data_IF_309473103186
#
_entry.id   IF_309473103186
#
_cell.length_a   1.000
_cell.length_b   1.000
_cell.length_c   1.000
_cell.angle_alpha   90.00
_cell.angle_beta   90.00
_cell.angle_gamma   90.00
#
_symmetry.space_group_name_H-M   'P 1'
#
loop_
_entity.id
_entity.type
_entity.pdbx_description
1 polymer ?
#
# COMPACT_ATOMS: atom_id res chain seq x y z
N UNK A 1 36.00 12.86 -5.06
CA UNK A 1 35.16 13.42 -5.44
C UNK A 1 34.24 14.75 -5.43
N UNK A 2 33.60 14.59 -4.15
CA UNK A 2 32.65 15.36 -3.76
C UNK A 2 33.69 16.17 -2.59
N UNK A 3 34.73 15.93 -1.89
CA UNK A 3 35.94 16.99 -1.54
C UNK A 3 36.45 17.73 -2.56
N UNK A 4 36.81 17.41 -3.28
CA UNK A 4 37.25 17.96 -4.88
C UNK A 4 36.40 19.09 -5.44
N UNK A 5 35.17 19.27 -5.31
CA UNK A 5 33.87 19.91 -5.52
C UNK A 5 33.79 20.69 -4.07
N UNK A 6 34.06 20.88 -3.13
CA UNK A 6 34.44 21.78 -1.80
C UNK A 6 32.86 21.51 -1.37
N UNK A 7 31.90 20.76 -1.58
CA UNK A 7 30.66 20.82 -1.28
C UNK A 7 30.99 19.87 0.02
N UNK A 8 29.86 20.93 1.07
CA UNK A 8 29.80 20.83 2.71
C UNK A 8 28.84 19.99 2.95
N UNK A 9 29.37 18.56 3.33
CA UNK A 9 28.45 17.66 3.75
C UNK A 9 27.85 17.11 5.54
N UNK A 10 28.19 18.44 6.03
CA UNK A 10 27.81 18.37 7.35
C UNK A 10 26.60 18.34 7.57
N UNK A 11 26.07 18.12 9.05
CA UNK A 11 24.55 18.02 8.75
C UNK A 11 23.70 17.34 8.48
N UNK A 12 22.49 18.31 7.69
CA UNK A 12 20.88 17.59 6.89
C UNK A 12 21.60 18.37 5.36
N UNK A 13 22.83 18.49 4.78
CA UNK A 13 23.27 19.18 3.70
C UNK A 13 23.14 17.80 2.82
N UNK A 14 23.81 16.71 3.07
CA UNK A 14 23.80 15.49 2.24
C UNK A 14 22.57 14.72 1.88
N UNK A 15 21.58 14.90 2.78
CA UNK A 15 20.18 14.22 2.73
C UNK A 15 19.17 15.22 2.20
N UNK A 16 19.36 16.14 1.80
CA UNK A 16 18.97 17.19 0.79
C UNK A 16 19.66 17.28 -0.57
N UNK A 17 20.88 17.25 -0.36
CA UNK A 17 21.42 16.86 -1.70
C UNK A 17 21.01 15.41 -2.50
N UNK A 18 21.02 14.75 -1.98
CA UNK A 18 20.29 13.16 -2.61
C UNK A 18 18.78 13.15 -2.58
N UNK A 19 18.04 13.96 -1.60
CA UNK A 19 16.21 13.72 -2.28
C UNK A 19 16.48 15.14 -3.07
N UNK A 20 17.12 15.66 -3.43
CA UNK A 20 17.19 16.65 -4.74
C UNK A 20 17.31 15.64 -5.92
N UNK A 21 18.55 14.84 -5.78
CA UNK A 21 18.90 14.15 -7.25
C UNK A 21 18.06 13.34 -7.21
N UNK A 22 17.46 12.61 -6.35
CA UNK A 22 16.36 11.67 -6.66
C UNK A 22 14.93 12.23 -7.25
N UNK A 23 14.43 13.42 -6.52
CA UNK A 23 13.68 14.43 -7.53
C UNK A 23 13.91 14.46 -8.75
N UNK A 24 15.30 14.97 -9.03
CA UNK A 24 15.48 15.09 -10.55
C UNK A 24 15.41 13.50 -11.40
N UNK A 25 15.63 12.44 -10.84
CA UNK A 25 15.69 11.40 -11.04
C UNK A 25 16.78 11.22 -12.02
N UNK A 26 17.69 11.60 -11.34
CA UNK A 26 19.71 11.54 -11.39
C UNK A 26 20.17 10.42 -10.66
N UNK A 27 19.57 9.92 -9.79
CA UNK A 27 19.81 8.69 -9.07
C UNK A 27 18.25 8.37 -8.58
N UNK A 28 18.38 6.84 -7.69
CA UNK A 28 18.17 5.44 -7.05
C UNK A 28 18.29 4.80 -6.15
N UNK A 29 17.76 3.98 -5.65
CA UNK A 29 18.36 3.09 -4.72
C UNK A 29 19.30 2.13 -5.34
N UNK A 30 20.24 1.93 -5.13
CA UNK A 30 21.31 0.80 -5.16
C UNK A 30 21.29 -0.01 -4.39
N UNK A 31 22.28 -1.21 -4.63
CA UNK A 31 22.20 -2.31 -3.98
C UNK A 31 22.78 -2.58 -2.77
N UNK A 32 22.36 -3.25 -1.59
CA UNK A 32 23.15 -2.89 -0.38
C UNK A 32 24.72 -2.96 -0.42
N UNK A 33 25.03 -2.76 -0.03
CA UNK A 33 27.04 -2.92 0.56
C UNK A 33 26.59 -3.48 2.19
N UNK A 34 26.75 -4.61 2.32
CA UNK A 34 26.34 -4.88 3.71
C UNK A 34 25.08 -4.61 4.34
N UNK A 35 25.51 -3.93 5.30
CA UNK A 35 24.27 -3.32 5.88
C UNK A 35 23.51 -1.58 5.46
N UNK A 36 24.66 -1.08 4.56
CA UNK A 36 24.71 0.09 4.18
C UNK A 36 23.82 0.65 2.82
N UNK A 37 22.82 1.50 3.07
CA UNK A 37 22.17 1.83 1.68
C UNK A 37 22.57 2.57 0.84
N UNK A 38 22.73 2.67 -0.38
CA UNK A 38 23.40 3.33 -1.37
C UNK A 38 23.06 3.57 -2.62
N UNK A 39 23.13 4.56 -3.81
CA UNK A 39 22.94 5.07 -4.41
C UNK A 39 23.14 4.48 -6.11
N UNK A 40 22.36 4.14 -7.00
CA UNK A 40 22.77 4.33 -8.23
C UNK A 40 22.08 5.40 -9.24
N UNK A 41 22.72 5.70 -10.38
CA UNK A 41 22.03 6.34 -11.39
C UNK A 41 21.06 5.70 -11.95
N UNK A 42 19.67 6.66 -12.29
CA UNK A 42 18.45 5.60 -12.13
C UNK A 42 18.53 4.88 -13.96
N UNK A 43 19.13 5.95 -14.89
CA UNK A 43 19.55 5.43 -15.93
C UNK A 43 20.36 4.35 -16.10
N UNK A 44 20.90 3.70 -15.27
CA UNK A 44 21.30 2.11 -15.41
C UNK A 44 20.49 1.23 -14.87
N UNK A 45 19.02 1.40 -14.41
CA UNK A 45 18.64 0.66 -13.53
C UNK A 45 17.02 0.16 -14.62
N UNK A 46 16.75 1.44 -15.23
CA UNK A 46 15.30 1.71 -15.54
C UNK A 46 15.35 2.18 -17.10
N UNK A 47 14.58 1.72 -18.50
CA UNK A 47 14.43 2.24 -19.25
C UNK A 47 14.05 3.74 -19.45
N UNK A 48 14.75 4.87 -20.07
CA UNK A 48 14.74 5.98 -20.30
C UNK A 48 13.03 5.83 -20.69
N UNK A 49 12.46 6.62 -20.21
CA UNK A 49 10.77 6.95 -20.21
C UNK A 49 10.74 8.65 -21.47
N UNK A 50 10.21 8.42 -22.39
CA UNK A 50 9.84 9.92 -23.12
C UNK A 50 9.27 10.62 -21.99
N UNK A 51 9.83 11.82 -22.76
CA UNK A 51 8.84 13.02 -22.07
C UNK A 51 7.72 13.16 -22.15
N UNK A 52 7.21 13.66 -20.54
CA UNK A 52 5.82 13.76 -20.47
C UNK A 52 5.78 15.13 -20.51
N UNK A 53 4.66 15.61 -20.95
CA UNK A 53 3.94 17.13 -20.64
C UNK A 53 3.14 16.77 -19.28
N UNK A 54 2.79 17.68 -18.45
CA UNK A 54 2.26 17.82 -17.35
C UNK A 54 1.10 17.40 -17.78
N UNK A 55 -0.27 17.20 -18.48
CA UNK A 55 -1.07 16.30 -18.76
C UNK A 55 -1.27 15.19 -18.83
N UNK A 56 -0.04 14.73 -19.76
CA UNK A 56 0.52 13.76 -20.28
C UNK A 56 0.38 12.61 -19.22
N UNK A 57 1.24 13.15 -18.06
CA UNK A 57 1.81 12.50 -16.69
C UNK A 57 0.66 12.42 -15.72
N UNK A 58 -0.09 13.36 -15.72
CA UNK A 58 -1.67 13.23 -15.32
C UNK A 58 -2.34 12.10 -15.61
N UNK A 59 -2.47 12.32 -16.54
CA UNK A 59 -3.47 11.10 -17.44
C UNK A 59 -2.88 9.64 -17.18
N UNK A 60 -1.70 9.69 -17.34
CA UNK A 60 -0.73 8.30 -17.24
C UNK A 60 -0.61 7.80 -15.68
N UNK A 61 -0.69 8.83 -14.96
CA UNK A 61 -0.78 8.47 -13.34
C UNK A 61 -2.10 7.96 -12.90
N UNK A 62 -2.56 8.62 -13.36
CA UNK A 62 -4.35 8.61 -13.05
C UNK A 62 -4.97 7.07 -13.46
N UNK A 63 -4.41 6.78 -14.84
CA UNK A 63 -4.76 5.43 -15.40
C UNK A 63 -4.31 4.01 -14.85
N UNK A 64 -2.89 4.78 -14.32
CA UNK A 64 -2.38 3.70 -13.39
C UNK A 64 -3.02 3.50 -12.07
N UNK A 65 -3.15 4.03 -11.71
CA UNK A 65 -3.94 4.41 -10.05
C UNK A 65 -5.15 3.72 -10.17
N UNK A 66 -6.03 3.92 -11.22
CA UNK A 66 -7.12 3.03 -11.46
C UNK A 66 -7.13 1.69 -11.85
N UNK A 67 -6.22 1.15 -12.86
CA UNK A 67 -6.01 -0.32 -13.09
C UNK A 67 -5.78 -0.68 -11.33
N UNK A 68 -4.75 -0.37 -10.89
CA UNK A 68 -4.51 -0.98 -9.54
C UNK A 68 -4.92 -0.66 -7.59
N UNK A 69 -5.68 0.18 -7.95
CA UNK A 69 -6.31 1.28 -6.54
C UNK A 69 -7.96 1.15 -7.14
N UNK A 70 -8.52 1.08 -7.93
CA UNK A 70 -9.51 1.43 -8.63
C UNK A 70 -10.63 0.27 -7.92
N UNK A 71 -11.61 0.16 -7.41
CA UNK A 71 -12.93 1.48 -7.26
C UNK A 71 -12.23 2.39 -6.47
N UNK A 72 -11.82 3.74 -6.82
CA UNK A 72 -11.65 4.45 -5.76
C UNK A 72 -12.24 5.97 -5.85
N UNK A 73 -12.16 7.25 -4.79
CA UNK A 73 -12.46 8.79 -4.96
C UNK A 73 -11.33 9.36 -5.28
N UNK A 74 -11.78 10.78 -5.84
CA UNK A 74 -11.22 11.68 -6.08
C UNK A 74 -9.90 11.77 -5.00
N UNK A 75 -10.56 11.82 -3.84
CA UNK A 75 -9.84 12.26 -2.65
C UNK A 75 -8.90 11.10 -1.93
N UNK A 76 -9.04 9.98 -2.40
CA UNK A 76 -8.18 8.93 -2.49
C UNK A 76 -6.76 9.02 -3.36
N UNK A 77 -7.35 9.65 -4.30
CA UNK A 77 -6.23 9.89 -5.28
C UNK A 77 -5.46 11.15 -5.15
N UNK A 78 -5.54 11.81 -4.76
CA UNK A 78 -4.89 13.49 -4.40
C UNK A 78 -4.42 12.54 -2.83
N UNK A 79 -5.20 12.41 -2.11
CA UNK A 79 -4.12 11.37 -1.02
C UNK A 79 -2.90 11.35 -0.75
N UNK A 80 -3.20 10.15 -2.44
CA UNK A 80 -2.24 9.28 -2.60
C UNK A 80 -0.93 9.73 -3.31
N UNK A 81 -1.44 10.38 -4.31
CA UNK A 81 -0.64 11.08 -5.30
C UNK A 81 0.25 12.14 -4.63
N UNK A 82 -0.44 13.09 -3.55
CA UNK A 82 0.05 14.27 -3.03
C UNK A 82 -0.77 15.67 -4.12
N UNK A 83 -1.32 15.13 -5.50
CA UNK A 83 -1.70 16.35 -6.51
C UNK A 83 -3.04 16.30 -5.95
N UNK A 84 -3.54 17.90 -6.72
CA UNK A 84 -4.76 18.86 -6.37
C UNK A 84 -5.95 17.67 -7.18
N UNK A 85 -7.02 17.68 -6.72
CA UNK A 85 -8.10 17.24 -6.79
C UNK A 85 -8.48 18.02 -8.60
N UNK A 86 -7.66 18.98 -8.30
CA UNK A 86 -7.94 19.71 -9.91
C UNK A 86 -7.48 19.24 -10.77
N UNK A 87 -6.28 18.40 -10.83
CA UNK A 87 -5.31 18.24 -11.75
C UNK A 87 -5.64 16.94 -11.76
N UNK A 88 -6.73 15.80 -11.03
CA UNK A 88 -7.07 15.12 -11.01
C UNK A 88 -8.59 14.72 -11.69
N UNK A 89 -9.44 15.93 -11.37
CA UNK A 89 -10.45 15.91 -12.12
C UNK A 89 -10.24 16.27 -14.01
N UNK A 90 -9.06 16.63 -14.11
CA UNK A 90 -8.45 17.22 -15.33
C UNK A 90 -8.18 15.95 -15.97
N UNK A 91 -7.35 15.12 -15.32
CA UNK A 91 -6.98 13.97 -15.70
C UNK A 91 -8.58 13.10 -16.11
N UNK A 92 -9.01 12.71 -15.07
CA UNK A 92 -9.94 12.53 -15.39
C UNK A 92 -11.36 12.64 -16.68
N UNK A 93 -11.23 13.56 -16.76
CA UNK A 93 -11.74 14.46 -17.99
C UNK A 93 -10.99 14.02 -19.17
N UNK A 94 -9.49 13.82 -19.19
CA UNK A 94 -9.13 13.49 -20.36
C UNK A 94 -8.33 12.32 -20.82
N UNK A 95 -8.81 11.45 -19.76
CA UNK A 95 -9.28 10.07 -19.96
C UNK A 95 -10.32 9.72 -20.70
N UNK A 96 -11.84 10.22 -20.41
CA UNK A 96 -12.92 10.04 -20.95
C UNK A 96 -13.54 8.57 -20.17
N UNK A 97 -14.80 8.60 -20.64
CA UNK A 97 -15.56 7.33 -20.47
C UNK A 97 -15.41 5.75 -20.83
N UNK A 98 -14.45 6.09 -22.06
CA UNK A 98 -13.63 5.27 -22.99
C UNK A 98 -12.19 4.39 -21.79
N UNK A 99 -12.38 5.15 -21.12
CA UNK A 99 -10.90 4.63 -19.92
C UNK A 99 -11.13 4.48 -18.46
N UNK A 100 -11.58 5.95 -17.68
CA UNK A 100 -12.41 5.77 -16.41
C UNK A 100 -14.56 5.99 -16.48
N UNK A 101 -14.72 5.13 -15.59
CA UNK A 101 -16.11 5.05 -14.84
C UNK A 101 -16.58 5.80 -14.10
N UNK A 102 -17.29 5.84 -13.31
CA UNK A 102 -17.60 6.48 -12.33
C UNK A 102 -18.90 5.80 -11.49
N UNK A 103 -19.41 5.29 -10.45
CA UNK A 103 -20.48 4.93 -10.03
C UNK A 103 -20.79 5.56 -8.77
N UNK A 104 -21.60 5.70 -8.06
CA UNK A 104 -22.04 6.01 -7.09
C UNK A 104 -22.56 4.78 -6.26
N UNK A 105 -21.63 4.41 -4.48
CA UNK A 105 -22.28 3.47 -4.05
C UNK A 105 -22.03 4.09 -2.65
N UNK A 106 -23.37 4.10 -1.72
CA UNK A 106 -23.43 4.14 -0.54
C UNK A 106 -23.63 6.42 -0.18
N UNK A 107 -23.33 7.25 -1.41
CA UNK A 107 -23.21 8.39 -1.10
C UNK A 107 -21.39 8.63 -1.41
N UNK A 108 -20.67 7.86 -2.32
CA UNK A 108 -19.78 7.96 -2.11
C UNK A 108 -19.40 7.27 -4.03
N UNK A 109 -18.84 8.65 -4.59
CA UNK A 109 -18.29 8.67 -6.30
C UNK A 109 -17.04 7.84 -6.60
N UNK A 110 -17.11 6.58 -6.93
CA UNK A 110 -15.96 5.73 -6.98
C UNK A 110 -15.95 6.00 -8.60
N UNK A 111 -14.63 5.73 -8.75
CA UNK A 111 -13.63 6.02 -10.24
C UNK A 111 -13.19 4.69 -10.39
N UNK A 112 -13.35 3.69 -11.62
CA UNK A 112 -12.49 2.88 -12.15
C UNK A 112 -12.59 2.45 -13.34
N UNK A 113 -11.08 1.65 -13.37
CA UNK A 113 -10.70 1.87 -15.24
C UNK A 113 -12.37 1.11 -15.66
N UNK A 114 -12.24 1.58 -16.72
CA UNK A 114 -13.08 0.92 -17.73
C UNK A 114 -12.45 0.22 -18.45
N UNK A 115 -12.85 -1.49 -18.00
CA UNK A 115 -12.13 -2.15 -18.71
C UNK A 115 -14.20 -3.17 -18.86
N UNK A 116 -13.61 -4.05 -20.08
CA UNK A 116 -14.15 -5.17 -20.41
C UNK A 116 -14.23 -6.12 -19.70
N UNK A 117 -12.59 -6.95 -18.31
CA UNK A 117 -12.59 -7.61 -18.21
C UNK A 117 -13.85 -8.33 -17.58
N UNK A 118 -13.85 -9.40 -17.42
CA UNK A 118 -14.70 -10.01 -16.11
C UNK A 118 -14.31 -9.85 -15.03
N UNK A 119 -15.58 -9.83 -14.15
CA UNK A 119 -15.62 -9.49 -12.73
C UNK A 119 -14.27 -10.24 -12.05
N UNK A 120 -13.46 -9.78 -11.14
CA UNK A 120 -12.65 -10.62 -10.46
C UNK A 120 -13.34 -11.76 -9.59
N UNK A 121 -12.41 -12.74 -9.58
CA UNK A 121 -12.99 -13.87 -8.71
C UNK A 121 -12.94 -13.15 -7.49
N UNK A 122 -14.01 -14.38 -6.83
CA UNK A 122 -13.55 -13.87 -5.39
C UNK A 122 -12.11 -14.49 -4.64
N UNK A 123 -11.40 -13.65 -3.67
CA UNK A 123 -10.88 -13.72 -2.98
C UNK A 123 -10.85 -14.51 -2.21
N UNK A 124 -9.85 -15.50 -1.72
CA UNK A 124 -9.81 -16.63 -0.67
C UNK A 124 -8.80 -16.43 0.00
N UNK A 125 -8.76 -17.20 1.05
CA UNK A 125 -7.64 -17.56 2.06
C UNK A 125 -7.59 -16.18 2.98
N UNK A 126 -6.47 -15.83 3.98
CA UNK A 126 -6.47 -14.79 4.39
C UNK A 126 -5.06 -13.98 3.82
N UNK A 127 -4.60 -13.03 3.90
CA UNK A 127 -3.21 -12.05 3.73
C UNK A 127 -3.16 -10.94 5.15
N UNK A 128 -1.87 -11.56 5.89
CA UNK A 128 -1.31 -10.87 6.56
C UNK A 128 -0.96 -9.10 5.65
N UNK A 129 -1.15 -7.96 6.03
CA UNK A 129 -1.19 -7.19 5.22
C UNK A 129 -0.27 -6.22 6.41
N UNK A 130 0.96 -5.23 5.98
CA UNK A 130 2.07 -4.78 6.55
C UNK A 130 1.20 -3.43 6.38
N UNK A 131 2.01 -2.32 8.20
CA UNK A 131 1.16 -1.08 8.46
C UNK A 131 0.83 -0.17 7.23
N UNK A 132 2.11 -0.81 6.33
CA UNK A 132 1.79 0.44 5.16
C UNK A 132 1.74 -0.47 3.84
N UNK A 133 0.84 -1.28 3.88
CA UNK A 133 0.25 -1.96 2.90
C UNK A 133 -0.59 -1.09 1.63
N UNK A 134 -0.79 -0.53 0.48
CA UNK A 134 -1.02 0.25 -0.58
C UNK A 134 -2.68 -0.62 -0.34
N UNK A 135 -2.75 -1.79 -0.29
CA UNK A 135 -4.23 -1.93 -0.03
C UNK A 135 -5.16 -0.89 1.40
N UNK A 136 -4.41 0.00 2.27
CA UNK A 136 -4.79 0.42 3.16
C UNK A 136 -4.76 1.87 3.08
N UNK A 137 -3.28 2.17 2.94
CA UNK A 137 -2.36 3.87 2.74
C UNK A 137 -2.96 4.15 1.87
N UNK A 138 -3.12 3.52 0.51
CA UNK A 138 -3.06 4.21 -0.56
C UNK A 138 -5.23 4.96 -0.63
N UNK A 139 -5.68 4.85 0.44
CA UNK A 139 -7.52 5.10 0.83
C UNK A 139 -7.83 5.88 1.92
N UNK A 140 -8.27 7.17 1.83
CA UNK A 140 -9.18 7.66 2.59
C UNK A 140 -10.61 7.60 2.83
N UNK A 141 -11.22 8.15 2.55
CA UNK A 141 -12.96 7.63 2.59
C UNK A 141 -13.28 6.42 2.24
N UNK A 142 -12.97 5.91 0.80
CA UNK A 142 -13.22 4.87 0.61
C UNK A 142 -12.27 3.40 1.38
N UNK A 143 -11.48 3.47 2.26
CA UNK A 143 -10.45 2.44 3.03
C UNK A 143 -11.46 1.25 3.62
N UNK A 144 -12.44 1.69 4.33
CA UNK A 144 -13.03 0.50 5.07
C UNK A 144 -14.85 0.72 4.33
N UNK A 145 -14.98 1.03 2.90
CA UNK A 145 -16.32 1.38 2.73
C UNK A 145 -16.96 0.00 1.99
N UNK A 146 -18.12 -0.22 2.56
CA UNK A 146 -18.73 -1.57 2.26
C UNK A 146 -17.95 -2.60 3.00
N UNK A 147 -17.59 -2.56 4.34
CA UNK A 147 -16.66 -3.06 5.22
C UNK A 147 -17.55 -3.71 6.40
N UNK A 148 -18.17 -4.79 6.57
CA UNK A 148 -19.10 -5.05 8.04
C UNK A 148 -18.17 -4.58 9.21
N UNK A 149 -17.06 -5.34 9.26
CA UNK A 149 -15.94 -4.67 10.08
C UNK A 149 -15.43 -3.18 10.58
N UNK A 150 -16.18 -2.44 9.63
CA UNK A 150 -15.90 -0.89 9.25
C UNK A 150 -15.62 -0.55 10.31
N UNK A 151 -16.57 -0.29 11.34
CA UNK A 151 -15.58 0.28 13.09
C UNK A 151 -14.94 -0.01 13.59
N UNK A 152 -14.54 -1.14 13.16
CA UNK A 152 -13.76 -1.74 14.69
C UNK A 152 -11.96 -1.73 13.87
N UNK A 153 -12.14 -1.60 12.57
CA UNK A 153 -11.17 -1.20 11.64
C UNK A 153 -10.63 0.08 11.79
N UNK A 154 -11.49 1.24 11.85
CA UNK A 154 -11.58 2.63 11.95
C UNK A 154 -10.96 2.64 13.51
N UNK A 155 -11.42 2.31 14.77
CA UNK A 155 -10.82 2.43 16.00
C UNK A 155 -9.39 1.87 15.68
N UNK A 156 -9.09 1.04 15.66
CA UNK A 156 -8.15 -0.08 15.39
C UNK A 156 -7.22 1.04 14.60
N UNK A 157 -7.41 1.49 13.54
CA UNK A 157 -6.29 2.35 12.59
C UNK A 157 -5.91 3.49 13.11
N UNK A 158 -7.01 4.47 14.21
CA UNK A 158 -6.76 5.18 14.76
C UNK A 158 -6.04 5.49 16.02
N UNK A 159 -5.57 3.98 16.50
CA UNK A 159 -5.11 3.53 17.83
C UNK A 159 -3.18 3.39 17.55
N UNK A 160 -2.83 4.28 18.00
CA UNK A 160 -1.26 4.14 17.85
C UNK A 160 -0.79 2.65 18.67
N UNK A 161 -2.05 2.22 19.57
CA UNK A 161 -1.70 0.65 20.72
C UNK A 161 -2.11 -0.47 19.65
N UNK A 162 -2.85 -0.35 19.26
CA UNK A 162 -3.25 -1.67 17.87
C UNK A 162 -1.86 -2.31 17.33
N UNK A 163 -2.09 -4.05 17.39
CA UNK A 163 -1.00 -4.48 16.78
C UNK A 163 -0.65 -4.15 15.07
N UNK A 164 0.80 -3.85 14.62
CA UNK A 164 1.42 -3.82 13.31
C UNK A 164 0.97 -4.80 12.11
N UNK A 165 -0.58 -3.79 11.83
CA UNK A 165 -1.37 -4.34 10.50
C UNK A 165 -2.62 -4.68 10.47
N UNK A 166 -3.14 -4.47 9.41
CA UNK A 166 -4.67 -5.79 8.98
C UNK A 166 -4.37 -6.89 8.30
N UNK A 167 -4.69 -7.61 8.34
CA UNK A 167 -5.56 -8.87 7.95
C UNK A 167 -6.55 -8.53 7.35
N UNK A 168 -6.51 -9.38 5.45
CA UNK A 168 -8.00 -9.61 4.93
C UNK A 168 -8.29 -11.16 4.97
N UNK A 169 -9.42 -11.55 5.01
CA UNK A 169 -10.14 -12.44 5.32
C UNK A 169 -11.20 -12.77 4.18
N UNK A 170 -10.82 -13.49 3.21
CA UNK A 170 -11.42 -13.54 1.87
C UNK A 170 -12.00 -12.30 1.23
N UNK A 171 -10.85 -11.19 1.02
CA UNK A 171 -11.06 -9.78 0.54
C UNK A 171 -11.49 -9.12 1.49
N UNK A 172 -11.85 -9.56 2.57
CA UNK A 172 -12.65 -8.21 3.62
C UNK A 172 -11.93 -8.21 4.88
N UNK A 173 -11.95 -6.87 5.86
CA UNK A 173 -11.07 -6.37 6.51
C UNK A 173 -11.33 -7.68 7.79
N UNK A 174 -10.98 -8.71 8.19
CA UNK A 174 -10.61 -9.39 9.22
C UNK A 174 -10.61 -9.11 10.75
N UNK A 175 -9.69 -8.49 10.43
CA UNK A 175 -9.23 -8.16 11.86
C UNK A 175 -7.71 -7.37 11.77
N UNK A 176 -6.99 -7.70 13.09
CA UNK A 176 -5.41 -7.12 12.81
C UNK A 176 -4.76 -8.02 13.42
N UNK A 177 -3.17 -7.89 13.28
CA UNK A 177 -2.44 -9.14 13.72
C UNK A 177 -0.65 -8.12 13.85
N UNK A 178 0.05 -8.50 14.69
CA UNK A 178 0.99 -8.29 14.59
C UNK A 178 2.39 -9.42 14.53
N UNK A 179 3.57 -9.72 13.85
CA UNK A 179 4.22 -10.42 14.55
C UNK A 179 5.71 -9.65 15.62
N UNK A 180 6.45 -10.94 15.90
CA UNK A 180 7.43 -10.63 16.77
C UNK A 180 8.60 -12.09 16.31
N UNK A 181 9.72 -11.41 16.08
CA UNK A 181 10.59 -12.36 15.44
C UNK A 181 11.23 -12.91 16.66
N UNK A 182 11.22 -14.34 17.14
CA UNK A 182 12.21 -14.95 18.27
C UNK A 182 13.35 -15.46 17.41
N UNK A 183 14.10 -16.49 18.43
CA UNK A 183 15.05 -16.65 17.86
C UNK A 183 15.19 -17.81 16.67
N UNK A 184 14.57 -18.49 16.61
CA UNK A 184 13.72 -19.35 15.60
C UNK A 184 12.28 -19.63 15.28
N UNK A 185 12.12 -18.55 15.58
CA UNK A 185 10.37 -18.64 14.92
C UNK A 185 9.88 -17.26 15.06
N UNK A 186 8.68 -16.75 14.50
CA UNK A 186 7.87 -15.77 14.01
C UNK A 186 6.63 -16.28 14.76
N UNK A 187 6.26 -15.65 16.06
CA UNK A 187 5.07 -15.36 16.93
C UNK A 187 4.16 -14.41 15.91
N UNK A 188 3.10 -14.86 15.89
CA UNK A 188 1.92 -14.35 14.36
C UNK A 188 0.63 -14.34 15.27
N UNK A 189 0.44 -12.59 16.49
CA UNK A 189 -0.97 -12.54 17.46
C UNK A 189 -1.75 -12.07 16.08
N UNK A 190 -2.97 -12.75 16.32
CA UNK A 190 -4.15 -12.06 15.17
C UNK A 190 -5.33 -11.97 16.21
N UNK A 191 -6.09 -10.88 16.19
CA UNK A 191 -7.28 -10.02 16.58
C UNK A 191 -8.16 -10.24 15.30
N UNK A 192 -9.46 -11.11 15.73
CA UNK A 192 -10.66 -11.42 15.14
C UNK A 192 -11.92 -10.04 15.12
N UNK A 193 -12.00 -9.12 14.12
CA UNK A 193 -13.24 -8.41 14.40
C UNK A 193 -14.81 -8.82 14.45
N UNK A 194 -14.63 -10.03 14.37
CA UNK A 194 -15.71 -11.17 14.13
C UNK A 194 -15.59 -12.50 14.34
N UNK A 195 -16.30 -13.71 14.80
CA UNK A 195 -15.82 -14.73 15.36
C UNK A 195 -15.86 -15.68 13.87
N UNK A 196 -14.49 -16.01 14.05
CA UNK A 196 -14.15 -16.74 12.54
C UNK A 196 -15.27 -18.08 12.14
N UNK A 197 -15.46 -17.53 11.15
CA UNK A 197 -16.46 -18.81 10.52
C UNK A 197 -15.38 -20.13 10.15
N UNK A 198 -16.18 -20.84 9.91
CA UNK A 198 -15.15 -23.20 9.54
C UNK A 198 -14.62 -22.22 8.77
N UNK A 199 -13.21 -22.29 9.20
CA UNK A 199 -11.73 -22.60 7.94
C UNK A 199 -10.91 -21.04 7.85
N UNK A 200 -11.75 -20.01 8.84
CA UNK A 200 -11.07 -18.76 8.70
C UNK A 200 -9.34 -19.14 9.86
N UNK A 201 -9.46 -19.52 11.09
CA UNK A 201 -8.20 -20.09 11.63
C UNK A 201 -7.20 -20.34 10.96
N UNK A 202 -7.89 -21.31 10.15
CA UNK A 202 -6.61 -22.10 9.05
C UNK A 202 -6.01 -21.48 8.01
N UNK A 203 -7.04 -20.72 6.69
CA UNK A 203 -6.61 -19.57 6.63
C UNK A 203 -5.46 -18.29 6.88
N UNK A 204 -5.75 -17.84 8.22
CA UNK A 204 -4.43 -17.22 8.60
C UNK A 204 -3.32 -18.11 9.22
N UNK A 205 -3.52 -19.32 9.74
CA UNK A 205 -2.42 -20.46 9.34
C UNK A 205 -2.04 -20.52 8.54
N UNK A 206 -2.24 -20.90 7.50
CA UNK A 206 -1.77 -20.34 6.39
C UNK A 206 -0.76 -19.79 6.04
N UNK A 207 -1.75 -18.33 5.90
CA UNK A 207 -0.86 -17.05 5.55
C UNK A 207 0.42 -16.78 6.27
N UNK A 208 0.31 -17.17 7.67
CA UNK A 208 1.40 -17.13 8.64
C UNK A 208 2.85 -17.83 8.27
N UNK A 209 2.39 -19.26 7.64
CA UNK A 209 3.24 -20.30 7.50
C UNK A 209 3.46 -19.66 5.87
N UNK A 210 3.36 -19.03 5.17
CA UNK A 210 3.38 -18.13 3.87
C UNK A 210 5.02 -17.70 4.46
N UNK A 211 4.33 -16.35 5.10
CA UNK A 211 5.19 -15.60 5.99
C UNK A 211 6.54 -16.01 6.29
N UNK A 212 6.24 -17.07 7.04
CA UNK A 212 7.61 -18.00 7.77
C UNK A 212 8.22 -18.25 6.58
N UNK A 213 7.86 -19.41 5.57
CA UNK A 213 8.61 -19.39 4.26
C UNK A 213 9.60 -18.62 4.00
N UNK A 214 8.61 -17.67 3.78
CA UNK A 214 9.24 -16.09 3.73
C UNK A 214 11.02 -15.86 4.00
N UNK A 215 10.74 -15.73 5.08
CA UNK A 215 11.85 -15.49 5.96
C UNK A 215 12.37 -16.37 6.90
N UNK A 216 12.41 -18.17 6.03
CA UNK A 216 13.04 -19.43 6.54
C UNK A 216 13.04 -19.34 8.19
N UNK A 217 11.95 -18.86 8.68
CA UNK A 217 11.66 -19.71 9.76
C UNK A 217 9.97 -20.54 10.03
N UNK A 218 9.56 -21.14 11.00
CA UNK A 218 8.40 -21.46 11.12
C UNK A 218 7.56 -20.32 11.90
N UNK A 219 6.73 -20.34 11.64
CA UNK A 219 5.58 -19.46 12.00
C UNK A 219 4.48 -19.96 13.17
N UNK A 220 4.03 -19.30 14.29
CA UNK A 220 3.18 -19.81 15.22
C UNK A 220 1.92 -19.13 15.32
N UNK A 221 0.46 -19.34 14.99
CA UNK A 221 -0.51 -18.18 15.40
C UNK A 221 -1.04 -18.52 16.74
N UNK A 222 -1.36 -17.10 17.31
CA UNK A 222 -1.80 -17.28 18.55
C UNK A 222 -3.46 -16.34 18.06
N UNK A 223 -4.47 -16.89 18.53
CA UNK A 223 -5.82 -16.35 17.93
C UNK A 223 -6.33 -15.96 19.46
N UNK A 224 -5.90 -14.71 19.58
CA UNK A 224 -6.61 -13.78 20.58
C UNK A 224 -7.93 -13.50 20.56
N UNK A 225 -8.70 -13.70 21.80
CA UNK A 225 -10.05 -13.31 22.06
C UNK A 225 -10.66 -11.86 22.28
N UNK A 226 -11.92 -11.74 21.56
CA UNK A 226 -11.74 -10.21 21.75
C UNK A 226 -12.46 -9.76 23.07
N UNK A 227 -12.05 -10.07 23.95
CA UNK A 227 -11.75 -9.97 25.82
C UNK A 227 -11.00 -9.44 26.13
N UNK A 228 -10.46 -8.76 26.58
CA UNK A 228 -9.34 -8.52 27.15
C UNK A 228 -9.16 -6.54 27.09
N UNK A 229 -8.80 -5.67 26.81
CA UNK A 229 -8.99 -4.37 27.81
C UNK A 229 -9.56 -3.28 27.19
#
# INVERSE_FOLDING_TARGET
MLDDADIDRTGQRMPYILSHCELEAMIGSGGLTGKQQTFALLDDRVPAAGPFDRDDALVELVRRYLRSHGPATVKDMSWWSGLTMTDLRKALDLLGPSEARSDTVDGLELWSAASDDPAPRPVRGAHLLQTYDELVVGYTESRFHGEPGAEKARAAWGDRTYPSGLFLLNGRVGGHWRRTFERDAIHVEVHFYEEPKRGGTRAVEKAAADLGRFHGLPAHVEVLSSGGR
#
